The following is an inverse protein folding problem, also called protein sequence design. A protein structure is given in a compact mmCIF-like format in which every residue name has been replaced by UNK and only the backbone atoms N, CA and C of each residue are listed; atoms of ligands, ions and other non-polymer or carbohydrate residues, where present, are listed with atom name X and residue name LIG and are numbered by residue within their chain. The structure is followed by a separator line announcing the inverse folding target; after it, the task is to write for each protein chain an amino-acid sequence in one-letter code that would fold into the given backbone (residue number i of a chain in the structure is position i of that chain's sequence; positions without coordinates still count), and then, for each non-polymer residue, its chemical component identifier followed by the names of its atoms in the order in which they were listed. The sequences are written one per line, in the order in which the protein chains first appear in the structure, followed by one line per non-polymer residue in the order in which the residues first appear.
data_IF_834235227840
#
_entry.id   IF_834235227840
#
_cell.length_a   1.000
_cell.length_b   1.000
_cell.length_c   1.000
_cell.angle_alpha   90.00
_cell.angle_beta   90.00
_cell.angle_gamma   90.00
#
_symmetry.space_group_name_H-M   'P 1'
#
loop_
_entity.id
_entity.type
_entity.pdbx_description
1 polymer ?
#
# COMPACT_ATOMS: atom_id res chain seq x y z
N UNK A 1 -8.49 16.16 11.25
CA UNK A 1 -8.59 14.24 11.43
C UNK A 1 -7.67 14.06 12.22
N UNK A 2 -7.70 13.46 13.88
CA UNK A 2 -6.73 12.69 14.91
C UNK A 2 -6.72 11.14 14.18
N UNK A 3 -5.84 10.80 13.53
CA UNK A 3 -5.66 9.40 12.96
C UNK A 3 -5.50 8.44 14.35
N UNK A 4 -6.21 7.33 14.37
CA UNK A 4 -5.60 6.44 16.03
C UNK A 4 -4.96 5.47 14.82
N UNK A 5 -4.16 4.38 16.04
CA UNK A 5 -3.79 3.32 15.44
C UNK A 5 -3.67 2.36 16.65
N UNK A 6 -4.58 1.17 16.45
CA UNK A 6 -5.05 0.54 17.22
C UNK A 6 -4.25 -1.22 18.22
N UNK A 7 -3.57 -0.72 19.23
CA UNK A 7 -2.48 -1.79 19.43
C UNK A 7 -2.47 -3.16 18.92
N UNK A 8 -3.89 -3.87 18.98
CA UNK A 8 -3.79 -4.99 18.11
C UNK A 8 -3.40 -4.79 16.43
N UNK A 9 -2.99 -3.76 16.57
CA UNK A 9 -2.30 -3.86 14.74
C UNK A 9 -1.00 -3.04 14.23
N UNK A 10 -0.78 -2.58 15.68
CA UNK A 10 0.12 -0.85 15.26
C UNK A 10 1.03 -1.34 16.62
N UNK A 11 2.63 -1.05 16.20
CA UNK A 11 3.27 -0.98 17.76
C UNK A 11 3.65 0.71 17.63
N UNK A 12 3.69 1.32 18.29
CA UNK A 12 4.23 2.90 18.38
C UNK A 12 6.10 2.24 18.47
N UNK A 13 6.52 3.24 17.18
CA UNK A 13 7.67 3.65 17.41
C UNK A 13 8.33 4.74 17.15
N UNK A 14 9.37 4.94 17.57
CA UNK A 14 10.43 6.67 16.80
C UNK A 14 10.43 6.45 15.77
N UNK A 15 10.07 7.14 15.11
CA UNK A 15 10.43 7.80 13.57
C UNK A 15 11.96 7.20 13.19
N UNK A 16 11.78 6.49 12.07
CA UNK A 16 13.10 6.00 11.46
C UNK A 16 12.82 6.48 10.22
N UNK A 17 13.47 7.51 9.21
CA UNK A 17 13.90 7.86 8.23
C UNK A 17 14.20 6.74 7.08
N UNK A 18 14.50 5.72 7.67
CA UNK A 18 15.64 4.75 7.09
C UNK A 18 14.39 3.77 6.83
N UNK A 19 13.70 3.56 7.82
CA UNK A 19 12.46 2.51 7.67
C UNK A 19 11.08 3.23 6.61
N UNK A 20 11.59 4.38 6.92
CA UNK A 20 10.18 5.03 5.62
C UNK A 20 10.86 4.75 4.28
N UNK A 21 11.80 5.48 4.34
CA UNK A 21 12.80 5.31 2.52
C UNK A 21 12.28 3.83 2.29
N UNK A 22 13.21 3.03 3.11
CA UNK A 22 12.81 1.47 2.99
C UNK A 22 12.01 0.93 2.64
N UNK A 23 10.37 1.34 2.60
CA UNK A 23 8.73 1.01 2.60
C UNK A 23 8.87 1.64 1.23
N UNK A 24 8.77 2.97 0.95
CA UNK A 24 8.72 3.60 0.19
C UNK A 24 9.34 3.08 -1.25
N UNK A 25 10.61 3.10 -0.93
CA UNK A 25 11.27 2.78 -2.18
C UNK A 25 11.46 1.10 -2.68
N UNK A 26 10.63 0.40 -1.77
CA UNK A 26 10.53 -0.74 -1.85
C UNK A 26 9.08 -0.56 -2.81
N UNK A 27 7.71 0.22 -2.38
CA UNK A 27 6.85 0.60 -3.00
C UNK A 27 7.03 1.06 -5.03
N UNK A 28 7.96 1.96 -5.10
CA UNK A 28 8.58 2.32 -6.23
C UNK A 28 8.98 1.25 -7.00
N UNK A 29 10.22 0.68 -6.27
CA UNK A 29 10.61 -0.42 -7.06
C UNK A 29 9.48 -1.63 -7.74
N UNK A 30 8.30 -2.21 -7.19
CA UNK A 30 7.52 -3.24 -7.18
C UNK A 30 6.63 -2.36 -7.91
N UNK A 31 6.30 -0.86 -7.99
CA UNK A 31 5.21 -0.57 -8.97
C UNK A 31 6.03 -0.13 -10.71
N UNK A 32 7.26 -0.01 -10.58
CA UNK A 32 8.34 -0.28 -11.73
C UNK A 32 8.06 -1.45 -12.30
N UNK A 33 8.17 -2.47 -11.65
CA UNK A 33 8.08 -4.07 -12.12
C UNK A 33 6.87 -4.24 -12.60
N UNK A 34 5.68 -3.84 -12.16
CA UNK A 34 4.30 -3.56 -12.55
C UNK A 34 3.97 -3.03 -13.71
N UNK A 35 4.52 -2.04 -14.03
CA UNK A 35 4.61 -1.04 -15.05
C UNK A 35 5.37 -1.08 -16.32
N UNK A 36 6.22 -2.42 -16.29
CA UNK A 36 7.07 -2.72 -17.05
C UNK A 36 6.89 -4.14 -17.52
N UNK A 37 5.98 -4.62 -16.84
CA UNK A 37 5.52 -5.96 -17.90
C UNK A 37 3.55 -5.56 -17.89
N UNK A 38 3.83 -6.92 -18.63
CA UNK A 38 2.47 -7.37 -19.97
C UNK A 38 1.70 -7.91 -19.52
N UNK A 39 2.30 -8.74 -18.39
CA UNK A 39 0.86 -10.05 -17.58
C UNK A 39 0.69 -9.40 -16.99
N UNK A 40 -1.14 -9.69 -17.07
CA UNK A 40 -2.18 -8.95 -16.10
C UNK A 40 -1.74 -9.02 -14.31
N UNK A 41 -1.27 -10.47 -14.27
CA UNK A 41 -1.09 -11.24 -13.19
C UNK A 41 0.27 -10.70 -12.22
N UNK A 42 1.36 -10.40 -13.07
CA UNK A 42 2.34 -9.72 -12.67
C UNK A 42 1.68 -8.69 -12.16
N UNK A 43 1.36 -7.29 -13.62
CA UNK A 43 0.58 -6.47 -13.07
C UNK A 43 0.41 -5.91 -11.63
N UNK A 44 -0.97 -7.13 -11.13
CA UNK A 44 -1.84 -6.95 -10.53
C UNK A 44 -0.87 -7.02 -9.23
N UNK A 45 0.01 -8.30 -8.87
CA UNK A 45 1.05 -8.71 -7.89
C UNK A 45 1.39 -7.92 -7.37
N UNK A 46 2.29 -6.78 -8.23
CA UNK A 46 3.14 -6.42 -8.01
C UNK A 46 2.44 -4.71 -7.52
N UNK A 47 1.52 -4.24 -8.16
CA UNK A 47 0.28 -3.45 -8.25
C UNK A 47 0.01 -3.22 -6.44
N UNK A 48 -0.41 -4.68 -6.04
CA UNK A 48 -0.34 -5.04 -4.79
C UNK A 48 0.36 -4.61 -3.69
N UNK A 49 1.34 -5.45 -3.98
CA UNK A 49 2.38 -5.26 -2.79
C UNK A 49 3.18 -3.60 -3.47
N UNK A 50 3.30 -2.90 -4.38
CA UNK A 50 3.41 -1.22 -4.55
C UNK A 50 2.21 -1.06 -3.14
N UNK A 51 0.62 -0.96 -3.23
CA UNK A 51 0.04 -0.76 -2.44
C UNK A 51 -0.01 -0.75 -0.64
N UNK A 52 0.73 -2.23 -0.71
CA UNK A 52 0.99 -1.98 1.04
C UNK A 52 1.96 -1.59 1.73
N UNK A 53 3.27 -1.24 0.76
CA UNK A 53 4.53 -1.09 1.35
C UNK A 53 4.44 0.53 1.23
N UNK A 54 3.31 1.25 -0.09
CA UNK A 54 3.12 2.43 0.26
C UNK A 54 2.27 3.00 1.72
N UNK A 55 1.45 2.51 1.98
CA UNK A 55 0.88 1.96 3.15
C UNK A 55 1.97 1.68 4.56
N UNK A 56 2.84 0.96 4.85
CA UNK A 56 3.99 0.78 5.43
C UNK A 56 4.65 2.17 5.61
N UNK A 57 4.66 2.56 4.48
CA UNK A 57 5.61 3.85 4.38
C UNK A 57 5.01 5.20 5.05
N UNK A 58 3.65 5.08 5.15
CA UNK A 58 3.22 6.32 5.83
C UNK A 58 2.51 5.84 7.22
N UNK A 59 2.49 4.79 7.82
CA UNK A 59 2.44 4.40 8.88
C UNK A 59 3.73 4.71 10.02
N UNK A 60 4.80 4.47 9.06
CA UNK A 60 5.92 4.44 9.81
C UNK A 60 6.25 5.91 9.99
N UNK A 61 6.11 6.82 9.12
CA UNK A 61 6.09 8.08 9.04
C UNK A 61 4.93 8.76 10.05
N UNK A 62 4.44 8.01 10.90
CA UNK A 62 3.03 8.44 12.12
C UNK A 62 3.74 7.72 13.10
N UNK A 63 5.50 7.05 12.97
CA UNK A 63 5.86 6.35 14.56
C UNK A 63 5.09 5.44 14.87
N UNK A 64 4.75 4.49 14.07
CA UNK A 64 4.34 3.03 13.83
C UNK A 64 4.79 2.09 12.97
N UNK A 65 5.10 0.77 13.43
CA UNK A 65 5.15 -0.58 12.96
C UNK A 65 3.82 -1.48 12.71
N UNK A 66 3.69 -2.00 11.76
CA UNK A 66 2.66 -3.09 11.35
C UNK A 66 3.11 -4.03 12.30
N UNK A 67 2.07 -4.82 12.98
CA UNK A 67 2.56 -6.61 13.52
C UNK A 67 1.81 -7.04 11.91
N UNK A 68 2.84 -8.08 11.93
CA UNK A 68 2.12 -9.37 11.34
C UNK A 68 1.30 -10.46 12.07
N UNK A 69 -0.11 -10.21 11.35
CA UNK A 69 -0.98 -10.61 12.12
C UNK A 69 -2.30 -11.13 11.28
N UNK A 70 -2.90 -12.01 11.78
CA UNK A 70 -4.29 -11.82 10.61
C UNK A 70 -5.20 -10.68 10.40
N UNK A 71 -5.45 -10.14 8.48
CA UNK A 71 -6.14 -8.49 8.80
C UNK A 71 -5.33 -7.61 8.42
N UNK A 72 -3.88 -7.73 8.96
CA UNK A 72 -3.14 -6.46 9.17
C UNK A 72 -2.92 -5.88 7.77
N UNK A 73 -3.21 -6.38 6.38
CA UNK A 73 -3.02 -5.54 5.55
C UNK A 73 -4.69 -4.77 5.34
N UNK A 74 -5.40 -5.32 5.76
CA UNK A 74 -7.18 -4.50 6.02
C UNK A 74 -6.51 -2.96 7.03
N UNK A 75 -5.87 -3.18 7.89
CA UNK A 75 -5.75 -2.27 9.00
C UNK A 75 -4.59 -1.28 7.94
N UNK A 76 -3.40 -1.58 7.27
CA UNK A 76 -2.94 -0.74 6.43
C UNK A 76 -3.51 0.05 5.41
N UNK A 77 -4.39 -0.75 5.13
CA UNK A 77 -5.07 0.08 4.10
C UNK A 77 -6.34 1.33 4.53
N UNK A 78 -6.79 0.98 5.80
CA UNK A 78 -7.24 1.63 6.22
C UNK A 78 -6.82 3.34 6.61
N UNK A 79 -5.58 2.77 7.45
CA UNK A 79 -4.47 3.95 7.94
C UNK A 79 -4.06 4.55 6.63
N UNK A 80 -3.83 3.74 5.02
CA UNK A 80 -3.31 4.82 4.49
C UNK A 80 -4.58 5.54 3.17
N UNK A 81 -5.88 5.11 3.56
CA UNK A 81 -6.71 5.79 3.15
C UNK A 81 -7.52 7.15 4.16
N UNK A 82 -7.11 7.01 5.36
CA UNK A 82 -7.15 8.25 6.41
C UNK A 82 -5.97 9.12 6.32
N UNK A 83 -4.94 8.54 6.06
CA UNK A 83 -3.90 9.42 5.83
C UNK A 83 -4.07 10.21 4.34
N UNK A 84 -4.15 9.48 3.52
CA UNK A 84 -4.48 10.61 1.82
C UNK A 84 -5.64 10.81 1.91
N UNK A 85 -6.70 10.70 3.10
CA UNK A 85 -7.71 11.21 2.65
C UNK A 85 -8.70 10.42 1.68
N UNK A 86 -8.63 9.48 1.32
CA UNK A 86 -8.83 9.74 -0.24
C UNK A 86 -9.91 7.67 0.35
N UNK A 87 -10.90 7.55 -0.12
CA UNK A 87 -12.06 6.70 0.54
C UNK A 87 -11.57 5.34 -0.57
N UNK A 88 -11.19 5.73 -1.76
CA UNK A 88 -10.97 5.20 -2.88
C UNK A 88 -10.03 3.59 -2.07
N UNK A 89 -8.96 4.08 -1.79
CA UNK A 89 -8.06 3.45 -1.52
C UNK A 89 -8.65 2.08 -0.34
N UNK A 90 -9.19 2.26 0.21
CA UNK A 90 -10.37 1.21 1.12
C UNK A 90 -11.08 0.55 -0.05
N UNK A 91 -11.58 1.22 -1.15
CA UNK A 91 -12.75 -0.25 -1.93
C UNK A 91 -11.80 -0.69 -2.95
N UNK A 92 -10.64 -0.20 -3.00
CA UNK A 92 -9.78 -0.68 -4.43
C UNK A 92 -9.01 -1.67 -3.73
N UNK A 93 -8.45 -1.23 -2.80
CA UNK A 93 -7.36 -2.24 -1.74
C UNK A 93 -8.15 -3.36 -1.24
N UNK A 94 -9.60 -3.13 -0.68
CA UNK A 94 -10.05 -4.43 -0.52
C UNK A 94 -10.78 -5.18 -1.29
N UNK A 95 -10.84 -4.82 -2.79
CA UNK A 95 -11.24 -5.61 -3.64
C UNK A 95 -9.74 -6.32 -4.28
N UNK A 96 -7.97 -5.60 -4.19
CA UNK A 96 -7.43 -6.42 -4.63
C UNK A 96 -6.78 -7.78 -3.55
N UNK A 97 -7.00 -7.14 -2.52
CA UNK A 97 -7.06 -8.10 -0.87
C UNK A 97 -7.65 -9.30 -1.36
N UNK A 98 -8.78 -9.21 -1.76
CA UNK A 98 -10.20 -10.72 -2.38
C UNK A 98 -9.57 -11.16 -2.94
N UNK A 99 -9.49 -11.00 -3.88
CA UNK A 99 -9.13 -11.27 -5.01
C UNK A 99 -7.19 -11.76 -5.02
N UNK A 100 -6.27 -11.40 -4.46
CA UNK A 100 -4.99 -12.45 -4.13
C UNK A 100 -5.68 -13.27 -3.07
N UNK A 101 -6.18 -13.19 -2.64
CA UNK A 101 -6.90 -14.39 -1.59
C UNK A 101 -7.74 -15.49 -2.03
N UNK A 102 -8.03 -14.78 -3.10
CA UNK A 102 -8.62 -16.31 -3.83
C UNK A 102 -7.43 -17.29 -4.79
N UNK A 103 -6.62 -16.08 -5.20
CA UNK A 103 -5.48 -16.94 -5.77
C UNK A 103 -4.91 -18.06 -5.49
N UNK A 104 -4.36 -18.01 -4.16
CA UNK A 104 -3.64 -19.02 -3.40
C UNK A 104 -4.74 -20.32 -3.07
N UNK A 105 -5.88 -20.01 -3.43
CA UNK A 105 -6.98 -21.54 -2.88
C UNK A 105 -7.40 -22.02 -4.48
N UNK A 106 -7.63 -21.04 -5.45
CA UNK A 106 -8.79 -21.79 -6.50
C UNK A 106 -7.80 -21.99 -8.17
N UNK A 107 -6.48 -21.99 -7.62
CA UNK A 107 -5.54 -22.00 -9.27
C UNK A 107 -4.59 -21.07 -9.82
N UNK A 108 -5.13 -19.95 -9.13
CA UNK A 108 -4.75 -18.93 -9.55
C UNK A 108 -5.93 -17.19 -9.83
N UNK A 109 -5.39 -16.57 -10.15
CA UNK A 109 -6.44 -14.94 -10.18
C UNK A 109 -6.33 -14.60 -11.35
N UNK A 110 -7.48 -15.10 -12.18
CA UNK A 110 -7.61 -14.24 -13.73
C UNK A 110 -7.79 -12.97 -13.62
N UNK A 111 -6.90 -11.78 -14.12
CA UNK A 111 -7.03 -10.60 -13.95
C UNK A 111 -6.93 -10.20 -15.95
N UNK A 112 -8.15 -9.28 -15.94
CA UNK A 112 -7.99 -8.95 -17.56
C UNK A 112 -7.04 -7.71 -17.46
N UNK A 113 -6.77 -7.47 -19.20
CA UNK A 113 -5.92 -6.29 -19.46
C UNK A 113 -6.51 -5.30 -18.53
N UNK A 114 -7.65 -4.97 -18.71
CA UNK A 114 -8.28 -3.16 -18.34
C UNK A 114 -7.92 -3.72 -16.44
N UNK A 115 -8.42 -4.50 -16.08
CA UNK A 115 -8.49 -4.51 -14.53
C UNK A 115 -6.64 -3.83 -14.24
N UNK A 116 -5.70 -4.91 -14.65
CA UNK A 116 -4.63 -4.85 -14.54
C UNK A 116 -4.12 -3.15 -14.99
N UNK A 117 -4.06 -2.46 -16.13
CA UNK A 117 -4.07 -1.09 -16.40
C UNK A 117 -5.04 -0.34 -15.49
N UNK A 118 -6.27 -0.70 -14.87
CA UNK A 118 -7.08 0.44 -13.79
C UNK A 118 -6.59 0.38 -12.83
N UNK A 119 -5.61 -0.85 -12.09
CA UNK A 119 -4.95 -1.12 -10.76
C UNK A 119 -3.50 -0.42 -10.94
N UNK A 120 -3.14 -0.44 -12.26
CA UNK A 120 -1.52 0.50 -11.92
C UNK A 120 -1.55 1.67 -12.20
N UNK A 121 -2.68 2.40 -12.95
CA UNK A 121 -3.17 3.60 -12.63
C UNK A 121 -3.43 4.14 -11.67
N UNK A 122 -4.05 3.33 -10.53
CA UNK A 122 -4.58 3.46 -9.42
C UNK A 122 -3.23 3.78 -8.63
N UNK A 123 -2.37 2.76 -8.40
CA UNK A 123 -1.54 2.68 -7.88
C UNK A 123 -0.65 3.83 -8.04
N UNK A 124 -0.30 4.50 -8.95
CA UNK A 124 0.71 5.63 -9.71
C UNK A 124 0.19 6.70 -8.87
N UNK A 125 -0.95 7.00 -8.87
CA UNK A 125 -1.76 8.15 -7.88
C UNK A 125 -1.78 8.07 -6.72
N UNK A 126 -1.82 6.83 -6.11
CA UNK A 126 -1.41 6.37 -4.64
C UNK A 126 -0.04 7.19 -4.38
N UNK A 127 0.71 6.48 -5.07
CA UNK A 127 2.48 7.02 -4.85
C UNK A 127 2.73 8.52 -4.81
N UNK A 128 1.94 8.86 -5.76
CA UNK A 128 2.16 10.49 -5.74
C UNK A 128 1.81 11.05 -4.86
N UNK A 129 0.72 10.72 -4.32
CA UNK A 129 -0.36 11.49 -3.45
C UNK A 129 0.96 10.90 -1.88
N UNK A 130 1.62 10.14 -1.66
CA UNK A 130 2.06 9.40 -0.47
C UNK A 130 3.10 10.34 -0.76
N UNK A 131 4.18 10.17 -1.65
CA UNK A 131 5.32 11.43 -2.05
C UNK A 131 5.05 12.40 -1.44
N UNK A 132 3.88 13.32 -1.95
CA UNK A 132 3.56 14.92 -1.78
C UNK A 132 3.70 14.70 -0.87
N UNK A 133 2.79 13.78 0.61
CA UNK A 133 2.53 13.55 1.83
C UNK A 133 3.64 13.86 2.45
N UNK A 134 4.71 12.76 2.10
CA UNK A 134 6.39 12.71 2.99
C UNK A 134 7.26 13.66 2.38
N UNK A 135 7.24 14.32 1.52
CA UNK A 135 7.60 15.81 1.44
C UNK A 135 7.37 16.70 2.36
N UNK A 136 6.27 16.83 2.48
CA UNK A 136 5.34 17.85 3.09
C UNK A 136 5.54 18.17 4.91
N UNK A 137 5.66 16.84 4.97
CA UNK A 137 6.54 16.60 6.43
C UNK A 137 7.84 17.22 6.64
N UNK A 138 7.97 18.24 7.63
CA UNK A 138 9.02 18.95 8.46
C UNK A 138 9.89 18.42 9.29
N UNK A 139 9.15 17.31 9.81
CA UNK A 139 9.64 16.52 11.05
C UNK A 139 10.46 15.25 10.11
N UNK A 140 10.81 14.97 9.04
CA UNK A 140 11.33 13.77 8.17
C UNK A 140 12.79 14.35 7.53
N UNK A 141 13.37 15.44 7.27
CA UNK A 141 14.04 16.50 6.73
C UNK A 141 14.84 16.94 7.79
#
# INVERSE_FOLDING_TARGET
MKISFESNFFEKRKIDKKAIDKYFNGAIRDFKIAADNHHPEVIFKFSYDSLIKTGLALVSSYGYRTKSRQGHHIKILEKLSQILDNKSIKIMGEAMRKKRNLDLYDGGTIISNKEAEEYLDFIRDVIKDAEKFLKSQKSLF
#
